data_IF_606101270688
#
_entry.id   IF_606101270688
#
_cell.length_a   1.000
_cell.length_b   1.000
_cell.length_c   1.000
_cell.angle_alpha   90.00
_cell.angle_beta   90.00
_cell.angle_gamma   90.00
#
_symmetry.space_group_name_H-M   'P 1'
#
loop_
_entity.id
_entity.type
_entity.pdbx_description
1 polymer ?
#
# COMPACT_ATOMS: atom_id res chain seq x y z
N UNK A 1 6.55 -5.24 -23.98
CA UNK A 1 7.34 -3.88 -24.12
C UNK A 1 7.74 -4.53 -22.37
N UNK A 2 9.02 -4.94 -22.10
CA UNK A 2 9.61 -5.17 -20.77
C UNK A 2 9.07 -4.27 -19.37
N UNK A 3 8.23 -4.64 -18.65
CA UNK A 3 7.80 -3.61 -17.56
C UNK A 3 9.08 -3.01 -16.97
N UNK A 4 8.85 -1.74 -16.61
CA UNK A 4 9.82 -0.81 -16.25
C UNK A 4 10.22 -0.97 -15.19
N UNK A 5 11.71 -1.58 -15.00
CA UNK A 5 12.12 -1.10 -13.61
C UNK A 5 11.87 0.05 -12.79
N UNK A 6 11.81 0.10 -11.32
CA UNK A 6 11.89 1.13 -10.75
C UNK A 6 13.06 1.61 -10.57
N UNK A 7 14.51 1.19 -11.10
CA UNK A 7 15.50 2.01 -10.93
C UNK A 7 15.66 2.25 -12.04
N UNK A 8 14.88 2.04 -13.42
CA UNK A 8 15.09 2.68 -14.83
C UNK A 8 14.07 3.96 -14.34
N UNK A 9 13.32 3.60 -13.87
CA UNK A 9 12.37 4.91 -13.98
C UNK A 9 12.54 6.10 -12.78
N UNK A 10 13.83 5.96 -11.78
CA UNK A 10 14.24 6.72 -10.76
C UNK A 10 15.61 6.91 -11.58
N UNK A 11 16.38 6.71 -12.86
CA UNK A 11 17.34 6.75 -13.43
C UNK A 11 16.67 7.97 -14.19
N UNK A 12 15.34 7.55 -15.17
CA UNK A 12 14.47 8.68 -16.22
C UNK A 12 14.04 10.17 -15.51
N UNK A 13 13.73 9.98 -14.29
CA UNK A 13 13.36 10.70 -13.01
C UNK A 13 13.90 12.06 -12.84
N UNK A 14 14.90 11.20 -12.55
CA UNK A 14 16.72 11.75 -11.89
C UNK A 14 17.06 13.33 -13.42
N UNK A 15 17.14 12.49 -14.67
CA UNK A 15 17.62 12.75 -15.46
C UNK A 15 16.57 14.26 -15.89
N UNK A 16 15.14 13.73 -15.67
CA UNK A 16 14.33 14.87 -16.60
C UNK A 16 14.20 15.91 -15.66
N UNK A 17 14.33 15.81 -14.35
CA UNK A 17 14.59 16.40 -13.17
C UNK A 17 15.91 17.64 -13.29
N UNK A 18 17.38 16.79 -13.54
CA UNK A 18 18.19 17.53 -13.65
C UNK A 18 18.08 18.30 -15.16
N UNK A 19 17.39 18.04 -16.11
CA UNK A 19 17.50 18.38 -17.19
C UNK A 19 16.69 20.26 -17.06
N UNK A 20 16.24 20.15 -16.05
CA UNK A 20 15.36 21.82 -15.77
C UNK A 20 16.41 23.15 -15.05
N UNK A 21 17.85 22.30 -15.03
CA UNK A 21 18.55 23.67 -14.50
C UNK A 21 18.59 23.71 -12.78
N UNK A 22 19.70 24.24 -12.56
CA UNK A 22 20.15 24.35 -11.22
C UNK A 22 20.31 25.57 -10.41
N UNK A 23 19.74 26.27 -10.91
CA UNK A 23 19.48 28.17 -10.51
C UNK A 23 17.96 28.87 -10.24
N UNK A 24 17.76 29.15 -9.45
CA UNK A 24 16.36 29.78 -9.44
C UNK A 24 15.92 30.71 -10.60
N UNK A 25 16.95 31.35 -11.62
CA UNK A 25 16.81 31.53 -12.69
C UNK A 25 16.09 30.98 -13.61
N UNK A 26 16.82 29.50 -14.00
CA UNK A 26 15.88 28.72 -14.72
C UNK A 26 14.34 28.12 -14.62
N UNK A 27 14.28 28.71 -13.64
CA UNK A 27 12.71 28.58 -13.11
C UNK A 27 12.09 30.12 -13.75
N UNK A 28 12.78 31.48 -12.95
CA UNK A 28 12.07 32.25 -12.86
C UNK A 28 11.02 32.83 -14.36
N UNK A 29 10.12 32.73 -14.31
CA UNK A 29 9.16 33.35 -15.70
C UNK A 29 8.74 32.16 -16.40
N UNK A 30 8.89 31.18 -16.49
CA UNK A 30 8.15 29.88 -16.82
C UNK A 30 6.69 29.96 -16.75
N UNK A 31 6.41 29.81 -18.43
CA UNK A 31 4.79 29.61 -18.30
C UNK A 31 4.16 28.52 -17.28
N UNK A 32 2.76 29.13 -17.20
CA UNK A 32 2.01 27.88 -16.56
C UNK A 32 2.43 26.71 -16.86
N UNK A 33 2.32 26.17 -17.71
CA UNK A 33 2.16 24.82 -18.44
C UNK A 33 3.54 24.27 -18.10
N UNK A 34 4.60 25.00 -18.29
CA UNK A 34 5.63 24.63 -18.28
C UNK A 34 5.95 24.39 -16.82
N UNK A 35 5.96 25.24 -15.89
CA UNK A 35 5.71 24.85 -14.40
C UNK A 35 4.93 23.80 -14.03
N UNK A 36 4.00 23.43 -14.22
CA UNK A 36 3.20 22.34 -14.29
C UNK A 36 3.96 21.26 -14.61
N UNK A 37 4.61 21.12 -15.59
CA UNK A 37 5.25 20.18 -16.60
C UNK A 37 6.57 20.11 -15.35
N UNK A 38 7.48 20.53 -15.08
CA UNK A 38 8.73 21.43 -14.43
C UNK A 38 8.48 19.95 -12.85
N UNK A 39 7.49 20.90 -12.25
CA UNK A 39 6.50 19.74 -10.94
C UNK A 39 6.28 18.65 -11.11
N UNK A 40 5.45 18.15 -12.04
CA UNK A 40 5.35 16.95 -12.05
C UNK A 40 6.35 15.92 -12.38
N UNK A 41 7.65 16.24 -12.96
CA UNK A 41 9.23 15.64 -12.89
C UNK A 41 9.53 15.77 -11.88
N UNK A 42 9.70 16.72 -10.77
CA UNK A 42 10.12 16.65 -9.44
C UNK A 42 9.06 15.75 -8.30
N UNK A 43 8.33 15.52 -8.64
CA UNK A 43 7.03 14.60 -7.81
C UNK A 43 7.12 13.10 -8.58
N UNK A 44 7.54 12.91 -9.69
CA UNK A 44 7.96 11.69 -9.84
C UNK A 44 8.93 11.29 -9.64
N UNK A 45 9.99 12.15 -9.58
CA UNK A 45 11.57 11.42 -8.78
C UNK A 45 11.15 11.42 -6.98
N UNK A 46 10.49 12.25 -6.55
CA UNK A 46 10.34 11.92 -5.10
C UNK A 46 9.43 10.64 -4.95
N UNK A 47 8.25 10.44 -5.78
CA UNK A 47 7.90 9.00 -5.70
C UNK A 47 8.82 7.92 -5.79
N UNK A 48 9.68 7.99 -6.61
CA UNK A 48 10.75 6.70 -6.92
C UNK A 48 11.65 6.37 -5.81
N UNK A 49 12.24 7.94 -5.23
CA UNK A 49 12.54 7.89 -3.93
C UNK A 49 12.13 7.34 -3.26
N UNK A 50 10.67 7.55 -2.87
CA UNK A 50 9.51 6.95 -1.50
C UNK A 50 9.47 5.84 -1.56
N UNK A 51 9.01 5.11 -2.49
CA UNK A 51 9.69 3.65 -2.73
C UNK A 51 10.72 3.14 -2.01
N UNK A 52 11.66 3.57 -2.71
CA UNK A 52 12.99 2.62 -1.97
C UNK A 52 13.31 3.48 -0.43
N UNK A 53 12.81 4.55 0.11
CA UNK A 53 12.73 4.59 1.15
C UNK A 53 11.89 3.95 2.23
N UNK A 54 10.54 3.57 1.71
CA UNK A 54 9.53 2.69 2.17
C UNK A 54 10.09 1.54 2.34
N UNK A 55 10.48 0.47 1.16
CA UNK A 55 11.24 -0.95 1.38
C UNK A 55 12.36 -0.80 1.80
N UNK A 56 13.57 -0.06 2.44
CA UNK A 56 14.42 0.27 3.01
C UNK A 56 13.68 0.50 4.65
N UNK A 57 12.99 0.86 4.76
CA UNK A 57 12.23 1.33 6.51
C UNK A 57 11.14 -0.33 6.87
N UNK A 58 11.13 -0.75 5.44
CA UNK A 58 10.19 -1.97 6.41
C UNK A 58 11.29 -3.09 6.65
N UNK A 59 12.64 -3.34 5.52
CA UNK A 59 13.88 -3.84 6.24
C UNK A 59 14.38 -3.89 7.12
N UNK A 60 14.49 -2.11 7.98
CA UNK A 60 14.69 -1.90 8.82
C UNK A 60 13.54 -2.51 10.12
N UNK A 61 12.58 -2.26 9.69
CA UNK A 61 11.40 -2.70 11.00
C UNK A 61 11.85 -4.66 11.09
N UNK A 62 11.97 -4.90 9.91
CA UNK A 62 11.73 -6.86 10.11
C UNK A 62 13.44 -7.09 10.68
N UNK A 63 14.59 -6.51 10.24
CA UNK A 63 15.70 -6.89 11.16
C UNK A 63 15.68 -6.22 12.49
N UNK A 64 14.33 -5.18 12.79
CA UNK A 64 14.46 -5.08 14.43
C UNK A 64 12.64 -5.79 15.23
N UNK A 65 12.97 -6.95 14.61
CA UNK A 65 11.43 -7.94 15.09
C UNK A 65 11.76 -7.88 16.57
N UNK A 66 10.82 -7.76 17.57
CA UNK A 66 10.75 -8.43 18.86
C UNK A 66 11.24 -9.58 19.05
N UNK A 67 11.41 -10.22 18.32
CA UNK A 67 11.81 -11.61 18.59
C UNK A 67 13.14 -11.57 18.80
N UNK A 68 14.06 -10.85 18.24
CA UNK A 68 15.71 -10.69 18.25
C UNK A 68 15.89 -9.78 19.48
N UNK A 69 15.50 -9.27 20.11
CA UNK A 69 15.55 -8.59 21.68
C UNK A 69 16.30 -7.41 21.00
N UNK A 70 17.47 -7.42 22.11
CA UNK A 70 18.38 -5.95 21.90
C UNK A 70 19.40 -6.23 21.06
N UNK A 71 19.29 -7.71 20.34
CA UNK A 71 19.85 -7.88 19.28
C UNK A 71 19.20 -7.52 18.16
N UNK A 72 18.23 -6.55 18.06
CA UNK A 72 17.22 -6.15 16.67
C UNK A 72 17.95 -4.83 16.11
N UNK A 73 17.87 -4.54 15.28
CA UNK A 73 18.88 -3.10 14.52
C UNK A 73 18.67 -1.79 15.24
N UNK A 74 17.33 -1.85 15.75
CA UNK A 74 17.10 -0.80 16.15
C UNK A 74 17.33 -0.38 17.84
N UNK A 75 17.66 -1.77 18.58
CA UNK A 75 18.08 -1.56 19.95
C UNK A 75 20.14 -1.65 19.80
N UNK A 76 20.32 -2.60 18.67
CA UNK A 76 21.32 -2.45 18.75
C UNK A 76 22.39 -0.96 17.88
N UNK A 77 21.52 -0.59 17.37
CA UNK A 77 21.79 1.12 17.00
C UNK A 77 21.72 2.27 18.67
N UNK A 78 20.85 1.47 19.53
CA UNK A 78 20.06 2.60 20.53
C UNK A 78 19.18 3.16 20.62
N UNK A 79 18.25 3.06 19.42
CA UNK A 79 16.82 3.48 19.00
C UNK A 79 16.04 2.66 19.97
N UNK A 80 15.14 3.16 20.66
CA UNK A 80 13.92 3.07 21.05
C UNK A 80 13.04 2.12 20.97
N UNK A 81 12.85 2.57 19.46
CA UNK A 81 11.88 1.78 18.18
C UNK A 81 12.65 2.27 16.75
N UNK A 82 12.17 1.24 15.63
CA UNK A 82 12.07 1.36 14.63
C UNK A 82 11.45 2.57 13.65
N UNK A 83 10.79 2.60 14.71
CA UNK A 83 9.97 4.22 14.06
C UNK A 83 11.16 5.43 14.49
N UNK A 84 11.70 5.59 15.46
CA UNK A 84 12.51 6.41 16.17
C UNK A 84 13.73 6.75 15.04
N UNK A 85 14.35 5.69 15.09
CA UNK A 85 15.30 5.09 14.16
C UNK A 85 15.05 5.61 12.67
N UNK A 86 13.97 5.17 12.04
CA UNK A 86 13.76 5.59 11.03
C UNK A 86 13.44 7.12 10.75
N UNK A 87 13.05 7.73 11.64
CA UNK A 87 12.90 9.21 11.69
C UNK A 87 14.53 9.85 11.37
N UNK A 88 15.18 9.15 12.68
CA UNK A 88 16.57 9.95 12.98
C UNK A 88 17.71 9.73 11.09
N UNK A 89 16.86 8.29 10.85
CA UNK A 89 18.35 8.08 9.76
C UNK A 89 17.64 8.81 8.48
N UNK A 90 16.39 8.70 8.08
CA UNK A 90 15.72 9.86 6.72
C UNK A 90 15.49 11.22 6.96
N UNK A 91 15.25 11.61 8.38
CA UNK A 91 15.29 12.82 9.11
C UNK A 91 13.37 12.86 8.53
N UNK A 92 12.89 12.19 8.69
CA UNK A 92 11.47 12.37 8.05
C UNK A 92 10.35 12.78 9.50
N UNK A 93 9.08 13.12 9.31
CA UNK A 93 8.37 13.06 10.52
C UNK A 93 8.14 11.58 11.28
N UNK A 94 7.78 11.44 12.48
CA UNK A 94 6.74 10.17 12.92
C UNK A 94 6.02 9.46 11.87
N UNK A 95 5.03 10.44 11.49
CA UNK A 95 3.76 10.13 10.89
C UNK A 95 3.81 9.64 9.24
N UNK A 96 5.36 10.18 8.80
CA UNK A 96 5.88 9.28 7.82
C UNK A 96 6.86 7.79 7.67
N UNK A 97 7.40 8.18 9.25
CA UNK A 97 8.23 7.00 9.33
C UNK A 97 7.14 5.68 9.20
N UNK A 98 6.36 5.87 10.51
CA UNK A 98 5.25 4.85 10.33
C UNK A 98 4.54 4.67 9.15
N UNK A 99 4.41 5.68 8.22
CA UNK A 99 3.78 5.21 6.93
C UNK A 99 4.95 4.59 5.71
N UNK A 100 6.32 4.58 5.84
CA UNK A 100 7.07 3.89 5.41
C UNK A 100 6.89 2.41 5.60
N UNK A 101 7.49 2.60 7.00
CA UNK A 101 7.44 0.95 7.22
C UNK A 101 5.80 0.24 6.84
N UNK A 102 4.94 0.79 7.12
CA UNK A 102 3.95 -0.01 6.95
C UNK A 102 3.24 0.22 5.36
N UNK A 103 3.72 0.92 4.65
CA UNK A 103 3.75 1.16 2.91
C UNK A 103 4.43 -0.60 2.18
N UNK A 104 5.99 -0.77 3.38
CA UNK A 104 7.12 -0.74 2.58
C UNK A 104 6.63 -2.21 3.03
N UNK A 105 5.90 -2.68 4.45
CA UNK A 105 6.01 -4.02 4.94
C UNK A 105 4.90 -4.57 4.02
N UNK A 106 3.82 -3.64 3.27
CA UNK A 106 2.94 -4.14 2.43
C UNK A 106 3.30 -4.83 1.02
N UNK A 107 3.85 -3.76 0.58
CA UNK A 107 5.09 -4.32 -0.78
C UNK A 107 5.77 -5.61 -0.45
N UNK A 108 6.43 -5.73 0.35
CA UNK A 108 7.28 -6.98 0.52
C UNK A 108 6.35 -8.42 0.90
N UNK A 109 5.34 -8.13 1.70
CA UNK A 109 4.67 -9.06 1.75
C UNK A 109 3.43 -9.29 0.25
N UNK A 110 3.44 -8.40 -0.45
CA UNK A 110 2.72 -8.42 -1.65
C UNK A 110 3.56 -9.27 -2.86
N UNK A 111 4.92 -9.07 -2.70
CA UNK A 111 5.91 -9.51 -3.39
C UNK A 111 6.37 -10.86 -3.02
N UNK A 112 6.06 -11.06 -2.03
CA UNK A 112 6.25 -12.50 -1.42
C UNK A 112 5.45 -13.50 -1.62
N UNK A 113 4.13 -12.91 -1.81
CA UNK A 113 2.85 -13.66 -1.88
C UNK A 113 3.18 -14.00 -3.46
N UNK A 114 3.27 -13.16 -4.10
CA UNK A 114 3.06 -13.10 -5.74
C UNK A 114 4.33 -14.58 -5.85
N UNK A 115 5.38 -14.66 -5.14
CA UNK A 115 6.65 -15.46 -5.78
C UNK A 115 5.92 -16.75 -4.86
N UNK A 116 5.48 -16.82 -4.49
CA UNK A 116 4.91 -18.20 -3.61
C UNK A 116 3.85 -18.76 -4.73
N UNK A 117 2.90 -17.85 -5.26
CA UNK A 117 2.06 -18.34 -6.57
C UNK A 117 2.75 -19.04 -7.79
N UNK A 118 4.12 -17.95 -8.21
CA UNK A 118 4.63 -18.20 -9.40
C UNK A 118 5.59 -19.60 -9.18
N UNK A 119 5.94 -20.43 -7.82
CA UNK A 119 6.79 -21.02 -7.63
C UNK A 119 6.45 -22.46 -7.36
N UNK A 120 5.34 -22.76 -7.85
CA UNK A 120 4.77 -24.63 -7.44
C UNK A 120 6.30 -25.44 -7.97
N UNK A 121 7.63 -25.53 -7.38
CA UNK A 121 8.45 -26.18 -7.16
C UNK A 121 9.08 -27.07 -6.25
N UNK A 122 9.47 -27.71 -6.18
CA UNK A 122 9.63 -29.13 -5.14
C UNK A 122 10.52 -28.37 -4.05
N UNK A 123 11.21 -27.84 -4.66
CA UNK A 123 12.35 -26.95 -3.34
C UNK A 123 11.34 -25.70 -2.66
N UNK A 124 10.70 -24.92 -3.48
CA UNK A 124 9.37 -23.96 -3.44
C UNK A 124 8.72 -24.25 -1.99
N UNK A 125 8.12 -25.89 -2.30
CA UNK A 125 7.44 -26.45 -1.14
C UNK A 125 8.38 -26.66 0.14
N UNK A 126 9.76 -27.13 -0.02
CA UNK A 126 10.07 -27.28 0.75
C UNK A 126 10.44 -26.13 1.72
N UNK A 127 10.89 -24.72 1.20
CA UNK A 127 11.00 -23.21 1.84
C UNK A 127 10.30 -23.31 2.29
N UNK A 128 8.54 -23.20 1.45
CA UNK A 128 7.74 -23.10 1.91
C UNK A 128 7.20 -23.55 3.71
N UNK A 129 7.39 -25.00 3.58
CA UNK A 129 7.38 -25.83 4.54
C UNK A 129 8.22 -25.55 5.62
N UNK A 130 9.25 -24.84 5.81
CA UNK A 130 10.17 -23.99 6.84
C UNK A 130 9.40 -22.70 7.15
N UNK A 131 8.87 -22.21 6.15
CA UNK A 131 8.80 -20.97 6.28
C UNK A 131 7.29 -20.64 6.67
N UNK A 132 6.62 -21.73 6.42
CA UNK A 132 5.19 -21.91 7.22
C UNK A 132 5.24 -22.38 8.71
N UNK A 133 6.46 -23.34 9.22
CA UNK A 133 7.10 -23.61 10.47
C UNK A 133 7.59 -22.01 11.16
N UNK A 134 7.73 -20.86 10.15
CA UNK A 134 8.34 -19.26 11.10
C UNK A 134 7.10 -18.72 10.75
N UNK A 135 6.05 -19.00 9.86
CA UNK A 135 5.19 -17.79 9.52
C UNK A 135 4.02 -18.59 9.59
N UNK A 136 3.26 -18.22 10.86
CA UNK A 136 1.73 -18.78 10.90
C UNK A 136 1.02 -17.64 9.95
N UNK A 137 0.83 -17.35 8.78
CA UNK A 137 0.47 -16.08 8.09
C UNK A 137 -1.19 -16.73 8.28
N UNK A 138 -1.95 -16.27 9.59
CA UNK A 138 -3.61 -16.21 8.95
C UNK A 138 -4.56 -16.26 8.07
N UNK A 139 -5.32 -17.21 7.45
CA UNK A 139 -5.81 -16.91 6.34
C UNK A 139 -6.39 -15.96 6.20
N UNK A 140 -6.41 -14.58 7.52
CA UNK A 140 -6.61 -13.37 7.73
C UNK A 140 -5.50 -12.30 7.00
N UNK A 141 -4.34 -12.69 7.21
CA UNK A 141 -3.36 -11.98 6.45
C UNK A 141 -3.20 -12.01 5.28
N UNK A 142 -3.63 -13.66 4.46
CA UNK A 142 -3.61 -13.39 3.30
C UNK A 142 -5.18 -12.59 2.43
N UNK A 143 -5.99 -12.31 3.61
CA UNK A 143 -7.15 -12.10 3.03
C UNK A 143 -6.82 -10.26 3.01
N UNK A 144 -5.73 -9.85 3.83
CA UNK A 144 -5.43 -8.51 3.75
C UNK A 144 -4.37 -8.23 2.57
N UNK A 145 -3.67 -9.35 2.53
CA UNK A 145 -2.57 -8.75 1.79
C UNK A 145 -3.37 -9.32 0.04
N UNK A 146 -4.26 -9.48 0.04
CA UNK A 146 -5.71 -9.84 -1.78
C UNK A 146 -6.17 -8.75 -2.10
N UNK A 147 -6.62 -7.35 -1.09
CA UNK A 147 -7.27 -6.54 -1.25
C UNK A 147 -5.90 -5.29 -1.60
N UNK A 148 -4.89 -5.59 -0.88
CA UNK A 148 -4.30 -4.52 -0.78
C UNK A 148 -3.01 -4.52 -2.22
N UNK A 149 -3.40 -5.66 -3.09
CA UNK A 149 -2.44 -5.97 -4.11
C UNK A 149 -2.77 -4.96 -5.54
N UNK A 150 -3.79 -4.27 -5.67
CA UNK A 150 -4.21 -3.42 -6.38
C UNK A 150 -3.48 -2.01 -6.08
N UNK A 151 -2.98 -1.68 -4.83
CA UNK A 151 -2.52 -0.28 -4.45
C UNK A 151 -1.19 -0.61 -5.00
N UNK A 152 -0.18 -1.78 -4.45
CA UNK A 152 0.91 -2.13 -4.42
C UNK A 152 1.33 -2.25 -6.25
N UNK A 153 0.51 -2.77 -6.65
CA UNK A 153 0.62 -2.52 -8.20
C UNK A 153 0.60 -0.89 -8.89
N UNK A 154 -0.42 -0.53 -8.32
CA UNK A 154 -0.37 0.84 -9.06
C UNK A 154 0.74 2.02 -8.05
N UNK A 155 1.26 1.08 -6.91
CA UNK A 155 2.74 1.89 -6.38
C UNK A 155 3.51 1.48 -7.84
N UNK A 156 3.95 0.47 -7.79
CA UNK A 156 5.06 0.07 -8.54
C UNK A 156 5.06 0.60 -10.12
N UNK A 157 3.63 0.61 -10.65
CA UNK A 157 3.65 1.33 -11.79
C UNK A 157 3.75 2.64 -12.15
N UNK A 158 3.92 3.55 -10.69
CA UNK A 158 3.64 4.93 -10.99
C UNK A 158 2.42 5.71 -11.26
N UNK A 159 1.92 4.80 -11.12
CA UNK A 159 -0.13 5.54 -11.00
C UNK A 159 0.20 5.75 -9.56
N UNK A 160 0.61 5.84 -8.47
CA UNK A 160 -0.32 6.07 -7.33
C UNK A 160 1.17 6.48 -6.31
N UNK A 161 1.29 7.60 -5.60
CA UNK A 161 2.16 7.97 -4.29
C UNK A 161 2.22 6.78 -3.36
N UNK A 162 3.49 6.93 -2.45
CA UNK A 162 3.26 6.25 -1.23
C UNK A 162 1.73 7.01 -0.14
N UNK A 163 1.32 8.23 -0.32
CA UNK A 163 0.98 9.28 0.09
C UNK A 163 -0.70 8.53 -0.41
N UNK A 164 -0.95 8.27 -1.88
CA UNK A 164 -2.03 7.87 -1.98
C UNK A 164 -2.55 6.48 -1.43
N UNK A 165 -1.38 5.72 -1.32
CA UNK A 165 -1.59 4.56 -1.17
C UNK A 165 -2.07 4.34 0.31
N UNK A 166 -1.19 5.18 1.33
CA UNK A 166 -1.62 5.15 2.59
C UNK A 166 -2.84 5.33 2.56
N UNK A 167 -3.47 6.63 1.88
CA UNK A 167 -4.72 7.25 2.54
C UNK A 167 -6.07 6.32 1.89
N UNK A 168 -5.97 5.53 0.47
CA UNK A 168 -6.70 4.79 0.47
C UNK A 168 -6.81 3.27 1.31
N UNK A 169 -5.48 2.63 1.86
CA UNK A 169 -5.78 2.03 2.74
C UNK A 169 -6.15 2.12 4.09
N UNK A 170 -5.56 3.25 4.36
CA UNK A 170 -6.33 3.43 5.56
C UNK A 170 -8.02 3.88 5.64
N UNK A 171 -8.33 4.81 4.93
CA UNK A 171 -9.87 5.13 4.79
C UNK A 171 -10.91 3.47 4.23
N UNK A 172 -10.11 2.51 3.30
CA UNK A 172 -10.84 1.62 3.39
C UNK A 172 -10.90 0.47 4.40
N UNK A 173 -9.47 0.32 5.11
CA UNK A 173 -10.06 -0.09 6.25
C UNK A 173 -9.82 -1.43 6.55
N UNK A 174 -9.91 -2.24 7.32
CA UNK A 174 -9.98 -3.88 7.67
C UNK A 174 -10.74 -4.26 6.71
N UNK A 175 -11.10 -5.95 6.45
CA UNK A 175 -11.69 -6.73 6.47
C UNK A 175 -12.82 -6.74 7.20
N UNK A 176 -14.11 -6.83 7.29
CA UNK A 176 -14.91 -7.25 8.63
C UNK A 176 -16.29 -8.29 8.28
N UNK A 177 -17.14 -8.44 8.74
CA UNK A 177 -18.13 -8.97 8.46
C UNK A 177 -19.32 -8.92 7.26
N UNK A 178 -19.21 -7.82 7.19
CA UNK A 178 -19.80 -6.91 6.30
C UNK A 178 -19.11 -7.04 4.93
N UNK A 179 -18.42 -6.40 4.93
CA UNK A 179 -17.19 -6.00 3.94
C UNK A 179 -16.31 -6.99 3.39
N UNK A 180 -16.21 -7.72 2.56
CA UNK A 180 -15.23 -8.67 2.23
C UNK A 180 -14.25 -7.96 1.33
N UNK A 181 -12.99 -9.14 1.56
CA UNK A 181 -11.86 -8.60 0.28
C UNK A 181 -11.73 -8.31 -0.64
N UNK A 182 -12.95 -8.69 -1.77
CA UNK A 182 -13.06 -8.98 -3.01
C UNK A 182 -13.87 -7.05 -3.32
N UNK A 183 -14.55 -7.01 -2.60
CA UNK A 183 -15.17 -5.40 -2.09
C UNK A 183 -14.20 -4.60 -2.01
N UNK A 184 -13.32 -4.51 -1.09
CA UNK A 184 -11.94 -3.84 -0.67
C UNK A 184 -10.72 -3.64 -2.13
N UNK A 185 -10.68 -4.56 -2.79
CA UNK A 185 -9.90 -4.67 -4.01
C UNK A 185 -10.63 -4.10 -5.33
N UNK A 186 -11.99 -4.07 -5.05
CA UNK A 186 -12.97 -3.17 -6.28
C UNK A 186 -12.73 -1.85 -5.87
N UNK A 187 -13.28 -1.65 -4.50
CA UNK A 187 -13.07 -0.01 -4.32
C UNK A 187 -11.82 0.49 -4.08
N UNK A 188 -10.54 0.23 -4.08
CA UNK A 188 -9.37 0.64 -4.51
C UNK A 188 -9.22 0.36 -5.86
N UNK A 189 -9.61 -0.10 -7.15
CA UNK A 189 -9.50 -0.02 -7.96
C UNK A 189 -10.19 1.11 -8.54
N UNK A 190 -11.46 1.13 -7.98
CA UNK A 190 -12.05 2.18 -8.88
C UNK A 190 -11.54 3.89 -7.96
N UNK A 191 -10.77 4.00 -6.54
CA UNK A 191 -9.83 4.90 -6.10
C UNK A 191 -8.92 5.11 -7.29
N UNK A 192 -7.94 3.93 -7.71
CA UNK A 192 -6.95 4.23 -7.86
C UNK A 192 -7.10 4.74 -9.35
N UNK A 193 -7.66 4.34 -10.31
CA UNK A 193 -9.00 4.75 -11.46
C UNK A 193 -8.88 6.14 -11.34
N UNK A 194 -9.71 6.57 -10.35
CA UNK A 194 -9.89 7.82 -10.24
C UNK A 194 -8.78 8.81 -9.51
N UNK A 195 -7.67 8.27 -9.36
CA UNK A 195 -6.33 9.15 -7.97
C UNK A 195 -6.19 10.44 -9.58
N UNK A 196 -5.65 9.94 -11.02
CA UNK A 196 -5.27 10.82 -11.38
C UNK A 196 -5.80 12.42 -11.08
N UNK A 197 -4.57 13.02 -11.22
CA UNK A 197 -5.46 14.86 -11.20
C UNK A 197 -6.40 14.98 -9.67
N UNK A 198 -6.54 14.34 -8.39
CA UNK A 198 -7.15 14.16 -7.06
C UNK A 198 -5.96 14.78 -6.21
N UNK A 199 -6.29 15.29 -5.36
CA UNK A 199 -5.12 15.93 -3.89
C UNK A 199 -5.75 14.52 -3.17
N UNK A 200 -4.87 14.33 -1.87
CA UNK A 200 -4.86 13.40 -0.71
C UNK A 200 -6.21 13.48 -0.22
N UNK A 201 -6.51 14.49 -0.13
CA UNK A 201 -7.70 14.85 0.76
C UNK A 201 -8.67 14.59 -0.09
N UNK A 202 -9.07 15.16 -1.58
CA UNK A 202 -10.10 14.51 -2.40
C UNK A 202 -10.36 12.87 -2.61
N UNK A 203 -9.17 12.24 -2.20
CA UNK A 203 -8.56 10.99 -2.47
C UNK A 203 -9.57 10.13 -1.39
N UNK A 204 -8.92 10.78 0.13
CA UNK A 204 -9.33 10.49 1.61
C UNK A 204 -10.68 10.34 1.49
N UNK A 205 -11.67 11.35 1.40
CA UNK A 205 -12.57 11.58 1.32
C UNK A 205 -13.53 11.48 -0.19
N UNK A 206 -13.12 10.46 -0.77
CA UNK A 206 -13.57 9.42 -1.81
C UNK A 206 -13.89 8.23 -0.92
N UNK A 207 -12.70 8.11 -0.68
CA UNK A 207 -12.40 6.61 -0.16
C UNK A 207 -13.40 6.20 0.80
N UNK A 208 -13.57 7.43 1.79
CA UNK A 208 -14.59 6.96 2.91
C UNK A 208 -15.81 7.56 2.45
N UNK A 209 -16.31 7.77 0.99
CA UNK A 209 -17.37 7.44 1.35
C UNK A 209 -17.77 6.47 0.71
N UNK A 210 -16.71 6.12 -0.52
CA UNK A 210 -16.84 4.38 -0.81
C UNK A 210 -17.15 2.99 0.17
N UNK A 211 -16.04 3.45 1.12
CA UNK A 211 -16.61 2.83 2.53
C UNK A 211 -17.88 2.56 3.13
N UNK A 212 -18.11 4.27 3.08
CA UNK A 212 -19.78 4.33 3.73
C UNK A 212 -20.68 3.07 2.63
N UNK A 213 -20.58 3.72 1.56
CA UNK A 213 -21.43 2.76 0.78
C UNK A 213 -21.45 1.51 0.96
N UNK A 214 -20.16 0.47 1.26
CA UNK A 214 -19.84 -0.51 1.14
C UNK A 214 -21.08 -1.01 2.71
N UNK A 215 -20.21 -0.51 3.32
CA UNK A 215 -20.79 -1.23 5.23
C UNK A 215 -22.56 -0.63 5.01
N UNK A 216 -23.07 0.10 4.35
CA UNK A 216 -24.74 0.20 3.96
C UNK A 216 -24.85 -0.81 3.44
N UNK A 217 -24.50 -1.42 2.21
CA UNK A 217 -24.76 -2.59 1.18
C UNK A 217 -24.79 -3.12 1.83
N UNK A 218 -23.20 -3.68 3.41
CA UNK A 218 -23.36 -4.92 3.66
C UNK A 218 -24.57 -5.11 5.22
N UNK A 219 -25.23 -3.93 5.92
CA UNK A 219 -26.96 -4.12 6.36
C UNK A 219 -27.79 -4.20 5.50
N UNK A 220 -27.63 -3.50 4.30
CA UNK A 220 -28.83 -3.82 3.90
C UNK A 220 -29.27 -5.74 3.42
N UNK A 221 -27.72 -6.48 2.75
CA UNK A 221 -27.56 -7.74 2.22
C UNK A 221 -27.85 -8.99 3.76
N UNK A 222 -27.74 -8.07 4.88
CA UNK A 222 -28.03 -8.79 6.32
C UNK A 222 -29.37 -8.84 6.82
N UNK A 223 -30.14 -7.72 6.36
CA UNK A 223 -31.35 -7.42 6.78
C UNK A 223 -32.05 -8.27 5.61
N UNK A 224 -32.08 -8.17 4.49
CA UNK A 224 -32.49 -9.13 3.32
C UNK A 224 -32.21 -10.79 3.30
N UNK A 225 -31.26 -10.90 3.90
CA UNK A 225 -31.19 -12.41 4.58
C UNK A 225 -31.68 -12.89 5.53
N UNK A 226 -31.62 -12.17 6.80
CA UNK A 226 -32.59 -12.18 7.65
C UNK A 226 -34.24 -12.43 7.27
N UNK A 227 -34.51 -11.90 7.06
CA UNK A 227 -36.17 -11.36 6.14
C UNK A 227 -36.37 -13.18 5.21
N UNK A 228 -35.59 -13.71 4.34
CA UNK A 228 -35.26 -14.33 3.44
C UNK A 228 -35.64 -15.60 4.36
N UNK A 229 -34.53 -15.56 5.54
CA UNK A 229 -34.79 -17.25 6.33
C UNK A 229 -36.29 -16.77 7.27
N UNK A 230 -36.90 -15.65 7.64
CA UNK A 230 -37.96 -15.72 8.01
C UNK A 230 -39.29 -16.45 7.39
N UNK A 231 -39.00 -15.80 5.88
CA UNK A 231 -40.32 -16.06 4.67
C UNK A 231 -40.32 -18.13 4.36
N UNK A 232 -38.88 -18.47 4.80
CA UNK A 232 -38.60 -19.82 4.29
C UNK A 232 -39.24 -21.18 5.61
N UNK A 233 -38.92 -20.07 6.69
CA UNK A 233 -39.15 -20.72 7.86
C UNK A 233 -41.03 -20.30 8.13
N UNK A 234 -41.98 -19.39 7.70
CA UNK A 234 -43.26 -19.58 7.42
C UNK A 234 -43.54 -20.57 6.84
N UNK A 235 -43.49 -20.65 5.87
CA UNK A 235 -43.61 -21.67 4.65
C UNK A 235 -43.79 -22.81 5.17
N UNK A 236 -42.71 -23.55 6.08
CA UNK A 236 -42.79 -24.70 6.42
C UNK A 236 -43.63 -25.23 7.58
N UNK A 237 -43.74 -24.07 8.21
CA UNK A 237 -44.80 -24.29 9.01
C UNK A 237 -46.25 -24.62 9.06
N UNK A 238 -46.48 -23.71 7.93
CA UNK A 238 -48.17 -24.34 6.90
C UNK A 238 -47.94 -25.26 6.09
N UNK A 239 -47.71 -26.76 6.35
CA UNK A 239 -47.54 -27.90 5.56
C UNK A 239 -48.18 -28.83 6.78
#
# INVERSE_FOLDING_TARGET
MGMESLSESLLRAAAAVAALGSAASDFAGLPGPESRTAALMSAALRQCSDRYAAMIAAEMAHQSNWELGHSGLAAAAGFASTVQMVQATQGVSHRDAVKLIEVGTLIAQTEAAAQAVEAPTAEGLAAARDSQLAASTSPADSATSLWQQPLIAALNSGALSIDGADVIRRALGEIDTAVTAGQLAAAAEELIAASAGLTPEALSRRARQLRDQLDEDGIARREKARDDLRSVRMWTDAA
#
